data_IF_628618466001
#
_entry.id   IF_628618466001
#
_cell.length_a   1.000
_cell.length_b   1.000
_cell.length_c   1.000
_cell.angle_alpha   90.00
_cell.angle_beta   90.00
_cell.angle_gamma   90.00
#
_symmetry.space_group_name_H-M   'P 1'
#
loop_
_entity.id
_entity.type
_entity.pdbx_description
1 polymer ?
#
# COMPACT_ATOMS: atom_id res chain seq x y z
N UNK A 1 -21.12 -1.29 19.56
CA UNK A 1 -20.72 -1.82 18.74
C UNK A 1 -18.96 -1.47 18.22
N UNK A 2 -17.65 -2.40 18.39
CA UNK A 2 -16.64 -1.95 18.33
C UNK A 2 -16.29 -2.02 16.49
N UNK A 3 -15.71 -0.99 16.57
CA UNK A 3 -15.38 -0.23 15.06
C UNK A 3 -14.02 -1.15 14.88
N UNK A 4 -13.70 -1.44 13.60
CA UNK A 4 -12.92 -2.78 12.82
C UNK A 4 -12.05 -3.51 13.33
N UNK A 5 -12.42 -4.57 13.78
CA UNK A 5 -11.95 -5.70 14.81
C UNK A 5 -10.78 -5.80 14.02
N UNK A 6 -10.59 -6.05 12.83
CA UNK A 6 -9.95 -6.58 12.06
C UNK A 6 -8.42 -5.70 11.78
N UNK A 7 -7.12 -6.52 12.17
CA UNK A 7 -5.84 -5.34 11.72
C UNK A 7 -5.73 -5.15 10.42
N UNK A 8 -6.20 -5.85 9.51
CA UNK A 8 -6.15 -5.65 7.63
C UNK A 8 -6.89 -4.68 7.27
N UNK A 9 -8.17 -4.39 7.93
CA UNK A 9 -9.18 -3.55 7.85
C UNK A 9 -8.57 -2.29 8.18
N UNK A 10 -8.38 -2.32 9.49
CA UNK A 10 -7.28 -0.89 10.16
C UNK A 10 -6.51 -0.34 9.06
N UNK A 11 -5.22 -1.60 8.88
CA UNK A 11 -4.30 -0.93 7.57
C UNK A 11 -4.88 -0.49 6.33
N UNK A 12 -5.71 -1.41 6.20
CA UNK A 12 -5.91 -0.88 4.72
C UNK A 12 -6.51 0.35 4.55
N UNK A 13 -7.91 1.08 5.43
CA UNK A 13 -8.04 1.98 5.36
C UNK A 13 -7.35 3.35 6.25
N UNK A 14 -6.51 3.12 6.58
CA UNK A 14 -5.84 3.83 7.25
C UNK A 14 -4.79 4.68 5.86
N UNK A 15 -4.12 3.16 5.49
CA UNK A 15 -3.35 3.24 3.84
C UNK A 15 -4.17 3.75 2.75
N UNK A 16 -5.22 4.03 2.88
CA UNK A 16 -6.24 4.41 1.59
C UNK A 16 -6.31 6.11 2.18
N UNK A 17 -6.03 6.46 3.38
CA UNK A 17 -6.37 7.42 3.51
C UNK A 17 -5.40 8.56 3.08
N UNK A 18 -3.88 8.09 3.70
CA UNK A 18 -2.64 8.36 3.44
C UNK A 18 -1.99 8.33 1.71
N UNK A 19 -2.95 7.57 0.91
CA UNK A 19 -2.42 7.58 -0.27
C UNK A 19 -3.44 8.59 -1.22
N UNK A 20 -4.63 8.58 -0.82
CA UNK A 20 -5.77 9.76 -1.04
C UNK A 20 -5.06 10.83 -0.57
N UNK A 21 -4.98 11.38 0.47
CA UNK A 21 -4.42 12.90 0.91
C UNK A 21 -3.03 13.35 0.06
N UNK A 22 -1.85 12.06 -0.04
CA UNK A 22 -0.91 12.08 -1.00
C UNK A 22 -1.19 12.20 -2.27
N UNK A 23 -2.33 11.83 -3.00
CA UNK A 23 -2.45 11.90 -4.22
C UNK A 23 -3.16 12.97 -4.49
N UNK A 24 -3.92 13.71 -3.82
CA UNK A 24 -4.40 15.40 -3.77
C UNK A 24 -3.53 16.14 -3.74
N UNK A 25 -2.60 16.14 -2.91
CA UNK A 25 -1.57 17.18 -2.36
C UNK A 25 -0.57 17.22 -3.66
N UNK A 26 -0.45 16.12 -4.60
CA UNK A 26 0.75 16.00 -5.62
C UNK A 26 -0.11 15.74 -7.23
N UNK A 27 -1.50 15.65 -7.27
CA UNK A 27 -2.02 15.10 -8.27
C UNK A 27 -0.93 14.03 -8.94
N UNK A 28 -0.44 13.00 -8.32
CA UNK A 28 0.23 11.72 -8.81
C UNK A 28 -0.06 10.68 -8.02
N UNK A 29 -0.68 10.01 -8.89
CA UNK A 29 -1.24 8.37 -8.06
C UNK A 29 0.22 7.69 -8.06
N UNK A 30 1.32 7.98 -8.35
CA UNK A 30 2.67 7.02 -8.27
C UNK A 30 3.17 7.58 -7.08
N UNK A 31 2.94 9.11 -6.58
CA UNK A 31 2.90 9.45 -5.49
C UNK A 31 2.12 9.18 -4.29
N UNK A 32 0.52 8.83 -4.88
CA UNK A 32 -0.40 8.10 -3.80
C UNK A 32 0.20 6.77 -3.22
N UNK A 33 0.69 6.41 -4.13
CA UNK A 33 1.37 4.87 -3.86
C UNK A 33 2.17 4.57 -3.01
N UNK A 34 3.53 5.54 -3.47
CA UNK A 34 4.32 5.43 -1.73
C UNK A 34 3.53 6.15 -0.25
N UNK A 35 2.94 6.67 -0.86
CA UNK A 35 2.17 7.24 0.54
C UNK A 35 0.92 6.09 1.12
N UNK A 36 0.88 4.66 0.40
CA UNK A 36 -0.24 3.71 1.13
C UNK A 36 1.02 3.14 1.69
N UNK A 37 2.73 2.46 1.06
CA UNK A 37 3.08 1.68 1.49
C UNK A 37 4.14 2.39 2.77
N UNK A 38 4.04 3.61 2.78
CA UNK A 38 4.94 4.64 4.13
C UNK A 38 4.10 4.13 4.86
N UNK A 39 2.51 3.94 4.98
CA UNK A 39 1.99 4.31 6.12
C UNK A 39 1.61 3.17 6.14
N UNK A 40 1.85 1.81 5.72
CA UNK A 40 1.77 0.16 5.77
C UNK A 40 3.25 0.21 7.49
N UNK A 41 4.45 1.08 6.62
CA UNK A 41 5.41 0.72 7.43
C UNK A 41 5.30 1.46 8.86
N UNK A 42 4.56 2.66 8.70
CA UNK A 42 4.33 3.20 10.02
C UNK A 42 3.25 2.70 10.86
N UNK A 43 2.16 1.91 10.50
CA UNK A 43 1.37 1.06 10.92
C UNK A 43 2.12 0.09 12.01
N UNK A 44 2.59 -0.89 11.02
CA UNK A 44 3.81 -2.07 11.40
C UNK A 44 4.52 -2.02 12.37
N UNK A 45 5.39 -0.41 12.23
CA UNK A 45 6.24 -0.19 13.53
C UNK A 45 5.56 0.64 14.58
N UNK A 46 4.39 1.43 14.88
CA UNK A 46 3.64 1.80 15.51
C UNK A 46 2.92 0.98 16.83
N UNK A 47 2.38 0.20 16.18
CA UNK A 47 1.04 -0.52 17.10
C UNK A 47 2.16 -2.04 17.22
N UNK A 48 3.01 -2.65 16.09
CA UNK A 48 3.35 -4.01 16.40
C UNK A 48 3.01 -4.96 15.74
N UNK A 49 2.02 -4.96 15.31
CA UNK A 49 1.34 -5.44 14.06
C UNK A 49 0.74 -4.71 12.76
N UNK A 50 0.21 -5.57 12.25
CA UNK A 50 -0.44 -4.83 10.77
C UNK A 50 -1.46 -5.88 10.40
N UNK A 51 -1.51 -6.64 9.65
CA UNK A 51 -2.68 -7.52 8.90
C UNK A 51 -2.79 -8.91 9.76
N UNK A 52 -2.87 -9.72 8.48
CA UNK A 52 -3.18 -11.13 8.62
C UNK A 52 -1.46 -11.83 8.23
N UNK A 53 -1.26 -13.27 8.05
CA UNK A 53 0.11 -13.65 7.74
C UNK A 53 0.49 -13.28 6.27
N UNK A 54 0.88 -12.70 5.80
CA UNK A 54 1.18 -12.05 3.91
C UNK A 54 0.97 -11.09 3.78
N UNK A 55 -0.34 -10.46 4.52
CA UNK A 55 -1.20 -8.92 4.07
C UNK A 55 -0.13 -8.13 3.55
N UNK A 56 1.35 -7.96 4.30
CA UNK A 56 2.34 -6.94 3.52
C UNK A 56 3.21 -7.38 3.05
N UNK A 57 3.01 -8.76 1.87
CA UNK A 57 3.69 -8.95 0.84
C UNK A 57 3.84 -7.94 0.07
N UNK A 58 2.77 -7.39 -0.81
CA UNK A 58 3.07 -6.28 -1.39
C UNK A 58 3.62 -5.23 -1.27
N UNK A 59 3.29 -4.97 0.08
CA UNK A 59 3.87 -3.72 1.04
C UNK A 59 5.21 -3.18 1.15
N UNK A 60 6.01 -4.77 1.61
CA UNK A 60 7.61 -4.80 1.58
C UNK A 60 7.77 -4.82 0.29
N UNK A 61 7.32 -5.33 -0.43
CA UNK A 61 8.09 -5.19 -1.87
C UNK A 61 7.30 -4.06 -2.72
N UNK A 62 6.59 -3.24 -2.03
CA UNK A 62 5.97 -1.69 -2.41
C UNK A 62 6.59 -0.83 -2.45
N UNK A 63 7.56 -0.16 -1.93
CA UNK A 63 8.57 0.93 -1.63
C UNK A 63 9.87 1.17 -2.89
N UNK A 64 10.38 -0.36 -3.37
CA UNK A 64 11.31 -0.58 -4.38
C UNK A 64 10.16 -0.57 -5.86
N UNK A 65 8.99 -0.63 -5.80
CA UNK A 65 8.57 -1.24 -6.97
C UNK A 65 7.80 0.02 -7.27
N UNK A 66 7.43 0.73 -6.81
CA UNK A 66 6.76 2.32 -6.76
C UNK A 66 7.71 3.02 -8.12
N UNK A 67 8.25 3.05 -8.10
CA UNK A 67 9.18 3.83 -9.34
C UNK A 67 10.04 3.48 -10.12
N UNK A 68 9.95 1.52 -9.97
CA UNK A 68 10.64 1.01 -10.89
C UNK A 68 10.34 0.92 -12.29
N UNK A 69 11.74 0.48 -12.91
CA UNK A 69 11.10 0.48 -14.96
C UNK A 69 11.27 -1.11 -15.22
N UNK A 70 11.83 -1.53 -14.01
CA UNK A 70 12.33 -3.42 -14.36
C UNK A 70 11.05 -4.25 -14.99
N UNK A 71 11.17 -5.02 -15.58
CA UNK A 71 10.00 -5.48 -16.56
C UNK A 71 8.40 -6.01 -15.99
N UNK A 72 8.83 -6.49 -14.24
CA UNK A 72 7.93 -7.30 -13.81
C UNK A 72 7.45 -6.32 -12.49
N UNK A 73 8.32 -5.11 -12.25
CA UNK A 73 7.96 -4.43 -11.41
C UNK A 73 7.47 -3.07 -12.11
N UNK A 74 7.79 -2.60 -12.85
CA UNK A 74 7.77 -1.03 -13.41
C UNK A 74 6.57 -0.45 -14.33
N UNK A 75 5.34 -0.45 -13.68
CA UNK A 75 3.93 -0.35 -13.88
C UNK A 75 3.49 1.44 -13.53
N UNK A 76 3.15 2.01 -14.19
CA UNK A 76 2.07 3.18 -13.17
C UNK A 76 0.45 2.58 -12.70
N UNK A 77 0.95 3.31 -11.72
CA UNK A 77 -0.73 2.62 -10.46
C UNK A 77 -2.09 2.27 -11.39
N UNK A 78 -2.35 3.69 -12.58
CA UNK A 78 -3.52 3.55 -13.12
C UNK A 78 -3.56 2.58 -14.60
N UNK A 79 -2.72 1.37 -14.56
CA UNK A 79 -2.54 0.68 -15.66
C UNK A 79 -1.82 -0.81 -14.68
N UNK A 80 -1.69 -0.98 -13.13
CA UNK A 80 -1.90 -2.40 -12.50
C UNK A 80 -3.19 -2.03 -12.31
N UNK A 81 -2.78 -4.02 -11.99
CA UNK A 81 -3.94 -4.86 -11.56
C UNK A 81 -4.21 -5.83 -10.89
N UNK A 82 -5.28 -6.72 -10.45
CA UNK A 82 -4.88 -8.17 -9.91
C UNK A 82 -4.06 -8.95 -10.03
N UNK A 83 -3.23 -8.99 -11.88
CA UNK A 83 -2.72 -9.23 -12.30
C UNK A 83 -1.31 -9.04 -12.59
N UNK A 84 -1.04 -8.04 -11.41
CA UNK A 84 0.49 -7.35 -11.16
C UNK A 84 0.68 -8.00 -10.35
N UNK A 85 2.02 -8.75 -9.95
CA UNK A 85 2.82 -10.01 -10.00
C UNK A 85 2.33 -9.69 -7.92
N UNK A 86 2.75 -8.83 -7.71
CA UNK A 86 2.91 -8.33 -6.04
C UNK A 86 1.33 -8.11 -5.50
N UNK A 87 0.38 -7.86 -6.30
CA UNK A 87 -1.48 -7.45 -6.05
C UNK A 87 -2.09 -8.97 -6.05
N UNK A 88 -1.25 -10.41 -6.86
CA UNK A 88 -2.20 -11.31 -7.25
C UNK A 88 -2.15 -12.36 -6.10
N UNK A 89 -2.62 -12.01 -4.72
CA UNK A 89 -2.75 -12.73 -3.52
C UNK A 89 -3.30 -12.13 -2.68
#
# INVERSE_FOLDING_TARGET
PEDPFGGSQRAGVMAAASACTTGMATGNAQVALSGWHMLMYKHKEGWGRLGFFGYDLQDQCGATNVCSYQCDEGCCLVLRGANYPNYAM
#
